data_IF_546062985610
#
_entry.id   IF_546062985610
#
_cell.length_a   1.000
_cell.length_b   1.000
_cell.length_c   1.000
_cell.angle_alpha   90.00
_cell.angle_beta   90.00
_cell.angle_gamma   90.00
#
_symmetry.space_group_name_H-M   'P 1'
#
loop_
_entity.id
_entity.type
_entity.pdbx_description
1 polymer ?
#
# COMPACT_ATOMS: atom_id res chain seq x y z
N UNK A 1 -14.81 -2.59 3.98
CA UNK A 1 -13.06 -2.14 4.21
C UNK A 1 -12.72 -1.32 3.11
N UNK A 2 -13.22 -1.35 2.33
CA UNK A 2 -12.62 -0.99 0.62
C UNK A 2 -12.72 0.46 0.91
N UNK A 3 -13.45 1.14 0.84
CA UNK A 3 -13.69 2.43 0.44
C UNK A 3 -13.01 3.42 1.41
N UNK A 4 -12.91 2.93 2.93
CA UNK A 4 -12.38 4.00 4.10
C UNK A 4 -10.79 3.79 3.60
N UNK A 5 -10.25 2.40 3.88
CA UNK A 5 -9.09 1.93 3.52
C UNK A 5 -8.91 2.79 2.34
N UNK A 6 -8.88 2.48 1.38
CA UNK A 6 -8.17 3.39 -0.03
C UNK A 6 -8.29 5.09 0.17
N UNK A 7 -9.28 5.43 1.22
CA UNK A 7 -8.83 7.31 1.65
C UNK A 7 -7.91 7.31 2.88
N UNK A 8 -7.67 6.18 3.57
CA UNK A 8 -6.78 6.43 4.70
C UNK A 8 -5.69 6.28 3.95
N UNK A 9 -5.65 5.34 2.88
CA UNK A 9 -4.38 4.64 1.99
C UNK A 9 -3.59 5.87 1.10
N UNK A 10 -4.65 6.30 0.45
CA UNK A 10 -4.16 7.72 -0.29
C UNK A 10 -3.48 9.14 0.82
N UNK A 11 -4.36 9.26 1.72
CA UNK A 11 -3.67 10.16 2.38
C UNK A 11 -2.52 10.56 3.30
N UNK A 12 -1.81 8.82 3.62
CA UNK A 12 -1.08 8.19 4.35
C UNK A 12 0.19 8.24 3.68
N UNK A 13 0.23 8.43 2.44
CA UNK A 13 1.23 8.35 1.44
C UNK A 13 2.00 9.48 2.15
N UNK A 14 3.74 9.03 2.12
CA UNK A 14 4.95 10.15 2.02
C UNK A 14 5.35 10.07 0.33
N UNK A 15 5.62 11.30 0.29
CA UNK A 15 5.65 11.73 -0.85
C UNK A 15 7.14 11.21 -1.55
N UNK A 16 7.78 10.44 -2.15
CA UNK A 16 9.28 9.94 -3.33
C UNK A 16 9.75 8.93 -2.13
N UNK A 17 9.03 8.85 -0.51
CA UNK A 17 9.32 7.99 0.48
C UNK A 17 8.57 6.51 0.71
N UNK A 18 9.02 5.77 -0.23
CA UNK A 18 8.47 4.52 -0.10
C UNK A 18 8.29 3.97 1.74
N UNK A 19 9.54 4.16 2.45
CA UNK A 19 10.07 3.78 4.16
C UNK A 19 8.91 4.42 4.42
N UNK A 20 8.76 6.13 4.70
CA UNK A 20 8.00 6.59 5.44
C UNK A 20 6.72 6.44 5.27
N UNK A 21 5.99 6.11 4.39
CA UNK A 21 5.15 5.88 3.29
C UNK A 21 4.47 4.39 3.84
N UNK A 22 5.03 3.07 4.06
CA UNK A 22 4.78 1.80 5.20
C UNK A 22 4.29 2.54 6.40
N UNK A 23 5.30 2.88 7.05
CA UNK A 23 4.86 3.25 8.55
C UNK A 23 3.65 4.45 8.69
N UNK A 24 3.30 4.78 7.88
CA UNK A 24 2.11 6.32 7.34
C UNK A 24 0.78 5.11 7.50
N UNK A 25 0.72 4.47 6.63
CA UNK A 25 0.01 3.63 5.81
C UNK A 25 -0.45 2.69 7.36
N UNK A 26 0.88 2.04 8.07
CA UNK A 26 0.17 0.91 8.84
C UNK A 26 -0.37 1.44 9.97
N UNK A 27 0.42 2.88 10.64
CA UNK A 27 0.21 3.34 11.82
C UNK A 27 -1.55 3.76 11.55
N UNK A 28 -1.99 4.38 9.72
CA UNK A 28 -3.63 4.51 10.22
C UNK A 28 -4.28 3.99 10.23
N UNK A 29 -3.61 2.31 9.20
CA UNK A 29 -4.69 1.08 9.35
C UNK A 29 -4.64 0.87 10.76
N UNK A 30 -3.77 0.59 11.72
CA UNK A 30 -3.33 0.39 13.07
C UNK A 30 -4.95 1.13 13.81
N UNK A 31 -4.71 2.39 13.97
CA UNK A 31 -5.65 3.58 14.62
C UNK A 31 -7.77 3.30 14.05
N UNK A 32 -7.60 2.72 13.02
CA UNK A 32 -8.67 2.61 12.65
C UNK A 32 -9.67 1.18 12.66
N UNK A 33 -8.36 0.34 12.68
CA UNK A 33 -8.96 -1.17 12.92
C UNK A 33 -7.99 -1.83 13.41
N UNK A 34 -8.59 -1.93 14.85
CA UNK A 34 -7.66 -2.54 15.87
C UNK A 34 -7.16 -3.88 16.06
N UNK A 35 -8.77 -4.67 15.81
CA UNK A 35 -8.29 -6.03 15.45
C UNK A 35 -8.14 -6.63 14.24
N UNK A 36 -7.99 -6.28 13.23
CA UNK A 36 -7.28 -6.65 12.25
C UNK A 36 -5.94 -6.03 11.82
N UNK A 37 -5.22 -7.38 11.46
CA UNK A 37 -3.77 -7.38 10.32
C UNK A 37 -3.52 -7.16 9.12
N UNK A 38 -2.89 -6.56 8.66
CA UNK A 38 -2.27 -5.47 7.65
C UNK A 38 -0.88 -6.09 7.41
N UNK A 39 -0.81 -6.70 5.84
CA UNK A 39 0.54 -6.43 5.37
C UNK A 39 0.43 -5.07 4.15
N UNK A 40 1.61 -4.39 4.48
CA UNK A 40 1.41 -2.94 3.60
C UNK A 40 2.92 -3.48 2.72
N UNK A 41 3.08 -3.04 1.72
CA UNK A 41 4.66 -2.83 0.93
C UNK A 41 3.98 -1.50 0.51
N UNK A 42 5.49 -0.87 0.09
CA UNK A 42 5.55 0.47 -0.88
C UNK A 42 6.65 -0.10 -1.75
N UNK A 43 6.40 0.97 -2.78
CA UNK A 43 7.69 0.57 -3.60
C UNK A 43 7.75 2.15 -4.08
N UNK A 44 9.43 2.64 -4.63
CA UNK A 44 9.32 3.68 -5.44
C UNK A 44 8.91 3.68 -7.02
N UNK A 45 7.65 4.44 -7.24
CA UNK A 45 7.19 3.98 -8.40
C UNK A 45 7.82 4.29 -9.61
N UNK A 46 9.51 4.53 -9.70
CA UNK A 46 10.56 5.00 -10.68
C UNK A 46 10.53 4.05 -11.23
N UNK A 47 9.97 3.42 -12.08
CA UNK A 47 9.90 2.13 -13.16
C UNK A 47 11.57 3.19 -13.89
N UNK A 48 12.66 2.00 -14.27
CA UNK A 48 13.43 2.08 -15.35
C UNK A 48 14.06 3.96 -15.91
N UNK A 49 15.69 3.73 -15.51
CA UNK A 49 16.20 4.78 -16.04
C UNK A 49 16.54 4.11 -17.51
N UNK A 50 17.21 2.70 -17.94
CA UNK A 50 17.55 2.29 -19.10
C UNK A 50 17.68 0.76 -18.77
N UNK A 51 16.38 -0.23 -18.62
CA UNK A 51 16.32 -1.37 -19.02
C UNK A 51 14.63 -1.48 -18.63
N UNK A 52 14.02 -2.98 -18.83
CA UNK A 52 12.52 -3.69 -18.37
C UNK A 52 12.71 -2.40 -17.03
N UNK A 53 11.72 -2.06 -16.68
CA UNK A 53 10.87 -1.63 -15.47
C UNK A 53 10.80 -3.29 -15.10
N UNK A 54 10.90 -3.88 -13.54
CA UNK A 54 11.02 -4.55 -13.03
C UNK A 54 9.53 -4.08 -12.28
N UNK A 55 8.65 -3.84 -13.16
CA UNK A 55 7.20 -3.93 -12.03
C UNK A 55 7.14 -4.66 -11.34
N UNK A 56 7.37 -4.37 -9.97
CA UNK A 56 7.47 -5.53 -9.40
C UNK A 56 5.36 -6.19 -9.13
N UNK A 57 5.06 -6.80 -10.16
CA UNK A 57 4.02 -7.08 -10.49
C UNK A 57 3.82 -8.45 -9.58
N UNK A 58 3.43 -7.96 -8.04
CA UNK A 58 3.05 -8.38 -7.18
C UNK A 58 1.75 -8.21 -7.37
N UNK A 59 1.23 -9.79 -7.64
CA UNK A 59 -0.38 -9.91 -7.62
C UNK A 59 -0.62 -10.34 -6.80
N UNK A 60 -0.69 -9.96 -5.69
CA UNK A 60 -1.61 -10.72 -4.94
C UNK A 60 -3.16 -10.46 -4.87
N UNK A 61 -3.54 -11.89 -5.21
CA UNK A 61 -4.96 -11.61 -5.70
C UNK A 61 -5.15 -12.47 -4.43
N UNK A 62 -6.27 -11.50 -3.18
CA UNK A 62 -6.97 -12.09 -2.49
C UNK A 62 -8.56 -12.20 -2.79
N UNK A 63 -9.14 -13.33 -2.47
CA UNK A 63 -10.91 -13.97 -2.89
C UNK A 63 -11.69 -12.94 -2.13
N UNK A 64 -10.98 -12.09 -1.91
CA UNK A 64 -11.61 -11.23 -0.76
C UNK A 64 -11.81 -9.88 -0.41
N UNK A 65 -12.72 -8.99 -0.17
CA UNK A 65 -12.30 -7.34 0.63
C UNK A 65 -11.57 -6.37 0.78
N UNK A 66 -10.41 -6.91 0.81
CA UNK A 66 -9.27 -7.22 1.93
C UNK A 66 -7.96 -5.58 1.05
N UNK A 67 -7.88 -6.24 -0.72
CA UNK A 67 -6.67 -5.19 -0.22
C UNK A 67 -6.74 -3.70 -1.22
N UNK A 68 -6.27 -2.80 -1.02
CA UNK A 68 -5.68 -1.85 -1.57
C UNK A 68 -4.90 -1.21 -1.93
N UNK A 69 -4.88 -0.72 -3.44
CA UNK A 69 -3.39 -0.16 -4.21
C UNK A 69 -3.77 1.25 -4.41
N UNK A 70 -2.92 1.84 -4.41
CA UNK A 70 -2.47 3.22 -3.98
C UNK A 70 -1.37 3.71 -4.60
N UNK A 71 -1.41 4.89 -5.78
CA UNK A 71 -0.29 5.41 -6.88
C UNK A 71 -0.34 6.69 -6.12
N UNK A 72 0.97 7.58 -5.50
CA UNK A 72 0.67 8.84 -5.42
C UNK A 72 2.43 9.55 -5.26
N UNK A 73 2.79 10.40 -5.79
CA UNK A 73 3.96 11.36 -5.92
C UNK A 73 5.09 10.46 -6.08
N UNK A 74 4.93 9.06 -7.12
CA UNK A 74 6.48 8.37 -7.00
C UNK A 74 6.56 7.42 -6.05
N UNK A 75 5.58 7.02 -5.89
CA UNK A 75 5.16 5.98 -4.54
C UNK A 75 4.00 5.13 -5.06
N UNK A 76 4.22 3.74 -5.33
CA UNK A 76 3.33 2.84 -5.06
C UNK A 76 3.02 1.70 -3.65
N UNK A 77 1.88 1.89 -3.18
CA UNK A 77 1.67 1.08 -2.09
C UNK A 77 0.82 -0.15 -2.00
N UNK A 78 0.41 -1.09 -1.60
CA UNK A 78 -0.23 -2.04 -1.46
C UNK A 78 -0.58 -2.30 -0.07
N UNK A 79 -1.77 -2.41 0.78
CA UNK A 79 -2.18 -3.35 1.81
C UNK A 79 -3.27 -4.18 1.38
N UNK A 80 -2.63 -5.55 2.69
CA UNK A 80 -3.83 -6.16 2.06
C UNK A 80 -3.99 -6.61 3.79
N UNK A 81 -5.40 -6.59 3.96
CA UNK A 81 -6.04 -7.29 5.22
C UNK A 81 -5.63 -8.70 5.56
N UNK A 82 -5.17 -9.16 6.57
CA UNK A 82 -5.27 -10.53 6.47
C UNK A 82 -6.11 -11.06 7.50
N UNK A 83 -6.93 -11.73 7.04
CA UNK A 83 -7.61 -12.67 7.68
C UNK A 83 -7.77 -14.24 8.35
N UNK A 84 -7.48 -14.29 9.77
CA UNK A 84 -7.45 -15.65 10.05
C UNK A 84 -8.64 -16.79 9.19
#
# INVERSE_FOLDING_TARGET
MTHHAHKLHGNNITDNDAIASVNSIQTGLFRRYDDQRFLVVCATANEAKTGDATANKVHFSSSGDGYCNVVKNNVWCQAVALSA
#
